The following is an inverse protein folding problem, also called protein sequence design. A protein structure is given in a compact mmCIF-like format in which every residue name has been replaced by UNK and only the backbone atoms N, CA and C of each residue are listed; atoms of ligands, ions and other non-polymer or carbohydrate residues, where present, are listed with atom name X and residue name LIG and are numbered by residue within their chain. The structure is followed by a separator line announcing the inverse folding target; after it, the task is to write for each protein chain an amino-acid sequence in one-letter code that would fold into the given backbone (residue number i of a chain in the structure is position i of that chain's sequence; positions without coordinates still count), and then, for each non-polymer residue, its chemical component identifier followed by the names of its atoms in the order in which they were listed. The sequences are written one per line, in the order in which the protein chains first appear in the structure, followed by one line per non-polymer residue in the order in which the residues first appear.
data_IF_739864734378
#
_entry.id   IF_739864734378
#
_cell.length_a   1.000
_cell.length_b   1.000
_cell.length_c   1.000
_cell.angle_alpha   90.00
_cell.angle_beta   90.00
_cell.angle_gamma   90.00
#
_symmetry.space_group_name_H-M   'P 1'
#
loop_
_entity.id
_entity.type
_entity.pdbx_description
1 polymer ?
#
# COMPACT_ATOMS: atom_id res chain seq x y z
N UNK A 1 -48.33 69.20 39.73
CA UNK A 1 -47.04 69.35 39.03
C UNK A 1 -46.34 68.58 38.41
N UNK A 2 -45.63 68.26 37.30
CA UNK A 2 -44.75 67.33 36.56
C UNK A 2 -43.97 67.10 36.89
N UNK A 3 -42.82 66.25 36.70
CA UNK A 3 -42.36 65.89 35.87
C UNK A 3 -42.17 64.43 35.13
N UNK A 4 -42.49 64.12 33.77
CA UNK A 4 -41.48 63.09 33.30
C UNK A 4 -40.47 62.77 33.29
N UNK A 5 -39.74 61.82 33.64
CA UNK A 5 -38.61 60.93 33.58
C UNK A 5 -38.45 59.60 32.48
N UNK A 6 -38.18 59.31 31.39
CA UNK A 6 -37.91 58.57 30.59
C UNK A 6 -37.89 57.15 30.42
N UNK A 7 -37.89 56.28 29.40
CA UNK A 7 -37.83 55.38 29.29
C UNK A 7 -36.18 54.74 29.03
N UNK A 8 -35.85 53.39 29.64
CA UNK A 8 -35.24 52.45 29.06
C UNK A 8 -35.93 50.99 28.76
N UNK A 9 -35.38 50.31 27.53
CA UNK A 9 -35.68 49.09 27.22
C UNK A 9 -34.53 48.22 27.13
N UNK A 10 -34.41 47.24 28.15
CA UNK A 10 -33.44 46.18 28.05
C UNK A 10 -34.31 45.10 26.80
N UNK A 11 -33.91 44.73 25.80
CA UNK A 11 -34.46 43.79 25.16
C UNK A 11 -33.38 42.44 25.74
N UNK A 12 -34.52 40.96 26.08
CA UNK A 12 -33.41 39.96 26.65
C UNK A 12 -32.21 39.44 25.77
N UNK A 13 -30.91 39.16 26.32
CA UNK A 13 -29.96 38.68 25.30
C UNK A 13 -30.68 37.25 25.02
N UNK A 14 -30.42 37.45 23.21
CA UNK A 14 -30.79 36.01 22.54
C UNK A 14 -29.36 35.67 22.88
N UNK A 15 -29.17 34.13 22.75
CA UNK A 15 -28.05 33.76 23.26
C UNK A 15 -27.96 33.02 21.45
N UNK A 16 -27.27 33.34 20.49
CA UNK A 16 -27.25 32.85 19.62
C UNK A 16 -26.06 31.59 19.26
N UNK A 17 -26.72 30.26 19.51
CA UNK A 17 -25.98 29.01 19.90
C UNK A 17 -25.81 28.42 18.26
N UNK A 18 -24.45 28.87 17.84
CA UNK A 18 -23.72 28.37 16.76
C UNK A 18 -23.83 27.07 16.86
N UNK A 19 -24.86 26.07 16.19
CA UNK A 19 -24.34 24.37 16.16
C UNK A 19 -23.15 24.24 15.20
N UNK A 20 -22.18 24.06 15.91
CA UNK A 20 -20.52 23.81 15.22
C UNK A 20 -20.87 22.41 14.86
N UNK A 21 -21.65 22.20 13.31
CA UNK A 21 -21.51 20.56 13.13
C UNK A 21 -20.25 20.05 12.54
N UNK A 22 -19.40 19.75 14.03
CA UNK A 22 -17.95 18.72 13.25
C UNK A 22 -18.41 17.76 12.33
N UNK A 23 -18.42 17.75 11.11
CA UNK A 23 -18.31 16.54 10.31
C UNK A 23 -16.84 15.89 10.81
N UNK A 24 -17.20 14.71 11.43
CA UNK A 24 -16.27 13.43 11.55
C UNK A 24 -16.11 12.96 10.21
N UNK A 25 -15.20 13.43 8.87
CA UNK A 25 -14.75 13.05 7.97
C UNK A 25 -13.35 12.22 8.39
N UNK A 26 -13.34 10.76 9.03
CA UNK A 26 -12.30 10.14 9.71
C UNK A 26 -11.33 9.85 8.42
N UNK A 27 -10.65 9.70 8.58
CA UNK A 27 -9.66 9.04 7.73
C UNK A 27 -10.48 7.78 6.49
N UNK A 28 -10.97 8.43 5.50
CA UNK A 28 -10.74 6.47 4.49
C UNK A 28 -9.80 6.28 4.15
N UNK A 29 -9.39 5.09 4.49
CA UNK A 29 -8.62 3.94 4.21
C UNK A 29 -8.79 3.41 3.00
N UNK A 30 -8.07 3.67 2.03
CA UNK A 30 -8.16 2.81 1.07
C UNK A 30 -6.97 2.19 1.08
N UNK A 31 -8.08 0.92 1.18
CA UNK A 31 -7.24 -0.63 1.54
C UNK A 31 -7.34 -1.30 0.44
N UNK A 32 -6.44 -1.00 -0.86
CA UNK A 32 -6.58 -2.48 -1.33
C UNK A 32 -5.89 -3.84 -0.44
N UNK A 33 -7.05 -4.60 -0.07
CA UNK A 33 -6.92 -5.57 0.45
C UNK A 33 -5.97 -6.67 0.45
N UNK A 34 -5.01 -7.02 0.22
CA UNK A 34 -4.61 -7.96 0.18
C UNK A 34 -5.43 -9.03 0.73
N UNK A 35 -5.84 -9.93 -0.07
CA UNK A 35 -6.52 -11.11 0.04
C UNK A 35 -6.09 -12.17 0.18
N UNK A 36 -4.71 -12.49 -1.11
CA UNK A 36 -4.51 -13.98 -0.45
C UNK A 36 -2.52 -13.92 -1.16
N UNK A 37 -2.03 -14.31 -0.52
CA UNK A 37 -0.40 -14.10 -1.37
C UNK A 37 0.02 -16.05 -1.22
N UNK A 38 -0.28 -16.04 -2.68
CA UNK A 38 0.37 -17.35 -3.21
C UNK A 38 1.74 -17.24 -3.01
N UNK A 39 2.66 -18.30 -2.45
CA UNK A 39 3.83 -18.74 -2.69
C UNK A 39 4.03 -19.69 -2.93
N UNK A 40 4.42 -19.21 -5.02
CA UNK A 40 4.94 -20.50 -5.72
C UNK A 40 6.61 -21.02 -5.45
N UNK A 41 7.27 -20.35 -5.24
CA UNK A 41 9.07 -20.78 -5.08
C UNK A 41 9.26 -20.19 -3.65
N UNK A 42 10.24 -20.77 -3.21
CA UNK A 42 11.06 -20.36 -2.01
C UNK A 42 12.23 -20.70 -2.26
N UNK A 43 13.54 -20.02 -2.02
CA UNK A 43 14.90 -20.70 -2.16
C UNK A 43 15.58 -20.16 -1.04
N UNK A 44 16.67 -20.46 -0.52
CA UNK A 44 17.61 -20.67 0.70
C UNK A 44 18.66 -20.25 -0.08
N UNK A 45 19.54 -18.77 0.46
CA UNK A 45 20.61 -18.28 -0.51
C UNK A 45 20.67 -17.66 0.75
N UNK A 46 22.52 -18.49 1.06
CA UNK A 46 23.59 -17.78 1.80
C UNK A 46 23.79 -16.72 1.35
N UNK A 47 24.05 -15.55 2.95
CA UNK A 47 24.96 -14.00 3.19
C UNK A 47 25.80 -14.68 3.00
N UNK A 48 27.11 -13.90 2.57
CA UNK A 48 28.51 -13.99 2.96
C UNK A 48 28.63 -13.38 4.11
N UNK A 49 29.37 -14.19 5.20
CA UNK A 49 29.40 -14.00 6.83
C UNK A 49 30.17 -12.63 7.25
N UNK A 50 31.06 -11.79 6.35
CA UNK A 50 31.53 -10.82 5.89
C UNK A 50 30.85 -9.39 6.03
N UNK A 51 29.49 -10.24 5.30
CA UNK A 51 28.20 -8.95 4.91
C UNK A 51 26.82 -9.60 5.77
N UNK A 52 27.09 -10.21 6.68
CA UNK A 52 25.67 -11.36 6.67
C UNK A 52 24.98 -11.17 8.50
N UNK A 53 24.79 -10.22 9.21
CA UNK A 53 24.55 -10.21 10.57
C UNK A 53 22.98 -10.90 10.65
N UNK A 54 22.47 -11.10 9.93
CA UNK A 54 20.87 -11.27 9.67
C UNK A 54 21.05 -13.09 9.63
N UNK A 55 22.13 -13.50 8.74
CA UNK A 55 22.08 -15.09 8.60
C UNK A 55 21.74 -15.00 6.79
N UNK A 56 21.19 -16.34 6.66
CA UNK A 56 20.56 -17.02 5.85
C UNK A 56 19.62 -16.11 5.36
N UNK A 57 18.98 -16.03 3.59
CA UNK A 57 17.92 -15.55 3.36
C UNK A 57 17.49 -16.30 3.09
N UNK A 58 15.74 -16.07 2.22
CA UNK A 58 15.10 -16.56 1.45
C UNK A 58 14.30 -15.66 0.49
N UNK A 59 14.25 -16.33 -0.29
CA UNK A 59 14.06 -15.77 -1.82
C UNK A 59 12.47 -16.28 -1.98
N UNK A 60 11.15 -15.18 -1.84
CA UNK A 60 10.07 -16.20 -2.29
C UNK A 60 9.12 -15.32 -2.91
N UNK A 61 8.53 -16.27 -4.38
CA UNK A 61 7.74 -15.82 -5.40
C UNK A 61 6.88 -15.85 -5.71
N UNK A 62 5.60 -15.75 -6.38
CA UNK A 62 4.19 -16.17 -6.35
C UNK A 62 3.50 -14.71 -6.86
N UNK A 63 2.37 -14.99 -6.35
CA UNK A 63 1.13 -14.05 -6.76
C UNK A 63 0.76 -13.53 -5.31
N UNK A 64 -0.09 -12.12 -5.42
CA UNK A 64 -0.53 -11.84 -4.55
C UNK A 64 -1.89 -11.06 -5.06
N UNK A 65 -3.21 -11.75 -4.35
CA UNK A 65 -4.78 -11.69 -4.94
C UNK A 65 -5.02 -9.80 -4.27
N UNK A 66 -6.11 -8.89 -4.67
CA UNK A 66 -5.91 -8.24 -4.51
C UNK A 66 -6.89 -7.47 -4.48
N UNK A 67 -7.74 -6.80 -3.50
CA UNK A 67 -9.29 -6.08 -3.89
C UNK A 67 -9.13 -5.02 -3.52
N UNK A 68 -10.00 -3.61 -4.26
CA UNK A 68 -10.26 -2.77 -3.85
C UNK A 68 -11.70 -1.73 -4.32
N UNK A 69 -12.00 -1.59 -3.03
CA UNK A 69 -13.70 -0.78 -3.02
C UNK A 69 -13.47 0.47 -3.85
N UNK A 70 -14.30 0.32 -5.18
CA UNK A 70 -14.49 1.60 -6.28
C UNK A 70 -15.32 2.99 -5.51
N UNK A 71 -15.98 2.74 -4.46
CA UNK A 71 -16.26 3.63 -4.18
C UNK A 71 -15.68 4.74 -2.55
N UNK A 72 -14.57 4.19 -2.85
CA UNK A 72 -13.34 4.40 -1.58
C UNK A 72 -12.74 5.97 -2.13
N UNK A 73 -13.08 7.06 -1.47
CA UNK A 73 -12.08 8.23 -2.28
C UNK A 73 -10.95 8.13 -2.68
N UNK A 74 -9.85 7.39 -1.48
CA UNK A 74 -8.91 7.08 -1.77
C UNK A 74 -8.32 6.48 -3.46
N UNK A 75 -9.50 6.20 -4.09
CA UNK A 75 -9.58 5.10 -5.45
C UNK A 75 -10.23 6.13 -6.33
N UNK A 76 -10.65 7.22 -6.39
CA UNK A 76 -11.92 8.14 -7.19
C UNK A 76 -10.52 8.64 -8.34
N UNK A 77 -9.16 8.99 -8.03
CA UNK A 77 -8.84 8.81 -9.28
C UNK A 77 -8.32 8.03 -10.43
N UNK A 78 -8.55 6.79 -9.87
CA UNK A 78 -8.40 5.68 -10.87
C UNK A 78 -9.17 5.14 -11.96
N UNK A 79 -8.46 5.69 -13.21
CA UNK A 79 -9.48 5.81 -14.31
C UNK A 79 -10.38 4.43 -14.44
N UNK A 80 -11.58 4.75 -14.91
CA UNK A 80 -11.73 3.58 -15.27
C UNK A 80 -12.69 2.67 -14.06
N UNK A 81 -12.43 2.59 -12.29
CA UNK A 81 -12.05 1.92 -11.65
C UNK A 81 -13.82 1.71 -11.45
N UNK A 82 -14.77 2.45 -11.59
CA UNK A 82 -16.06 2.15 -11.57
C UNK A 82 -17.16 1.24 -12.64
N UNK A 83 -15.95 1.18 -13.73
CA UNK A 83 -16.63 0.54 -15.20
C UNK A 83 -15.97 -0.80 -15.07
N UNK A 84 -15.05 -1.47 -14.28
CA UNK A 84 -14.44 -2.35 -13.83
C UNK A 84 -15.58 -3.71 -13.40
N UNK A 85 -15.42 -4.95 -13.71
CA UNK A 85 -16.44 -6.07 -12.97
C UNK A 85 -15.68 -5.80 -11.52
N UNK A 86 -17.04 -6.05 -10.45
CA UNK A 86 -17.39 -6.09 -8.86
C UNK A 86 -17.34 -7.65 -8.86
N UNK A 87 -17.09 -8.37 -7.93
CA UNK A 87 -17.43 -9.29 -7.03
C UNK A 87 -18.65 -9.57 -6.53
N UNK A 88 -18.89 -10.55 -5.74
CA UNK A 88 -19.80 -10.70 -5.02
C UNK A 88 -19.95 -9.73 -3.36
N UNK A 89 -18.83 -9.39 -3.22
CA UNK A 89 -18.67 -8.41 -2.38
C UNK A 89 -18.44 -6.79 -2.93
N UNK A 90 -18.99 -6.16 -3.94
CA UNK A 90 -18.87 -5.34 -4.05
C UNK A 90 -17.81 -4.57 -4.84
N UNK A 91 -16.45 -5.55 -4.66
CA UNK A 91 -15.32 -4.87 -5.04
C UNK A 91 -14.58 -5.50 -6.42
N UNK A 92 -13.52 -4.22 -6.63
CA UNK A 92 -13.19 -5.11 -7.50
C UNK A 92 -11.21 -5.76 -7.42
N UNK A 93 -11.63 -7.11 -8.42
CA UNK A 93 -10.24 -8.07 -8.15
C UNK A 93 -9.36 -7.84 -9.40
N UNK A 94 -8.29 -7.82 -8.81
CA UNK A 94 -6.73 -7.64 -9.26
C UNK A 94 -5.50 -8.91 -8.92
N UNK A 95 -4.45 -9.09 -9.60
CA UNK A 95 -3.41 -9.66 -8.42
C UNK A 95 -2.01 -8.98 -9.54
N UNK A 96 -1.59 -9.53 -8.80
CA UNK A 96 0.31 -9.12 -9.11
C UNK A 96 1.30 -10.02 -8.53
N UNK A 97 2.20 -10.51 -9.34
CA UNK A 97 3.32 -11.22 -9.11
C UNK A 97 4.41 -10.43 -8.32
N UNK A 98 4.75 -11.29 -7.25
CA UNK A 98 6.41 -10.70 -6.85
C UNK A 98 7.27 -11.58 -6.31
N UNK A 99 8.26 -10.86 -5.54
CA UNK A 99 9.39 -11.24 -5.15
C UNK A 99 10.01 -10.49 -4.19
N UNK A 100 10.44 -11.31 -2.95
CA UNK A 100 10.40 -11.19 -1.81
C UNK A 100 12.12 -11.64 -0.79
N UNK A 101 12.85 -10.91 -0.89
CA UNK A 101 13.78 -11.55 0.00
C UNK A 101 13.90 -10.97 1.47
N UNK A 102 13.74 -12.17 2.25
CA UNK A 102 14.06 -11.61 3.66
C UNK A 102 15.08 -12.54 4.49
N UNK A 103 15.63 -12.26 5.51
CA UNK A 103 15.56 -13.57 6.53
C UNK A 103 15.30 -14.85 6.98
N UNK A 104 15.76 -15.34 6.70
CA UNK A 104 15.24 -17.08 6.89
C UNK A 104 14.76 -16.94 8.63
N UNK A 105 15.30 -16.30 9.41
CA UNK A 105 15.23 -16.07 11.18
C UNK A 105 14.85 -14.43 10.89
N UNK A 106 12.92 -14.43 11.00
CA UNK A 106 12.72 -13.04 10.93
C UNK A 106 13.49 -11.98 11.84
N UNK A 107 13.67 -12.59 12.91
CA UNK A 107 14.17 -11.50 13.91
C UNK A 107 15.48 -10.92 13.97
N UNK A 108 16.37 -12.21 13.28
CA UNK A 108 17.72 -11.27 12.72
C UNK A 108 17.59 -10.12 11.53
N UNK A 109 16.33 -9.86 11.34
CA UNK A 109 16.21 -8.59 10.18
C UNK A 109 15.89 -7.40 10.90
N UNK A 110 16.30 -6.01 10.22
CA UNK A 110 16.22 -5.02 10.90
C UNK A 110 14.83 -4.37 10.98
N UNK A 111 13.95 -4.80 10.72
CA UNK A 111 12.22 -4.88 10.48
C UNK A 111 12.23 -3.58 9.68
N UNK A 112 12.49 -3.59 8.69
CA UNK A 112 12.45 -2.33 7.74
C UNK A 112 12.50 -3.29 5.82
N UNK A 113 11.19 -3.36 5.07
CA UNK A 113 10.74 -3.00 4.04
C UNK A 113 11.29 -2.27 3.15
N UNK A 114 12.13 -2.65 1.94
CA UNK A 114 12.55 -1.75 0.94
C UNK A 114 11.61 -1.95 -0.01
N UNK A 115 10.39 -1.16 -0.63
CA UNK A 115 9.98 -1.52 -2.03
C UNK A 115 10.76 -1.14 -2.97
N UNK A 116 10.61 -2.20 -3.91
CA UNK A 116 11.49 -1.55 -5.43
C UNK A 116 10.28 -1.47 -6.64
N UNK A 117 10.18 -0.01 -7.30
CA UNK A 117 9.28 0.08 -8.35
C UNK A 117 10.01 -0.74 -9.49
N UNK A 118 9.84 -1.36 -9.90
CA UNK A 118 10.10 -2.48 -11.46
C UNK A 118 9.73 -1.32 -12.20
N UNK A 119 10.48 -1.19 -13.21
CA UNK A 119 10.34 -0.56 -14.41
C UNK A 119 9.78 -1.49 -16.01
N UNK A 120 8.89 -1.88 -16.16
CA UNK A 120 8.57 -2.85 -17.15
C UNK A 120 8.78 -3.82 -16.79
N UNK A 121 8.10 -4.69 -15.67
CA UNK A 121 8.44 -5.74 -15.16
C UNK A 121 9.59 -6.32 -14.81
N UNK A 122 10.74 -5.36 -15.21
CA UNK A 122 12.50 -6.04 -14.77
C UNK A 122 12.23 -4.96 -13.12
N UNK A 123 13.05 -6.12 -12.62
CA UNK A 123 13.46 -6.05 -11.10
C UNK A 123 14.87 -5.14 -11.20
N UNK A 124 14.35 -3.69 -10.98
CA UNK A 124 15.25 -2.70 -10.69
C UNK A 124 15.86 -2.23 -9.25
N UNK A 125 16.89 -2.05 -8.65
CA UNK A 125 17.34 -1.86 -7.53
C UNK A 125 18.37 -0.93 -7.18
N UNK A 126 18.13 0.52 -8.16
CA UNK A 126 18.89 1.91 -8.34
C UNK A 126 20.36 1.64 -7.67
N UNK A 127 20.93 1.57 -6.81
CA UNK A 127 22.65 1.61 -6.47
C UNK A 127 23.11 0.85 -5.78
N UNK A 128 21.48 -0.32 -5.23
CA UNK A 128 22.09 -1.33 -4.63
C UNK A 128 22.48 -2.88 -5.33
N UNK A 129 23.32 -3.79 -5.23
CA UNK A 129 23.77 -4.78 -5.79
C UNK A 129 22.95 -5.71 -4.89
N UNK A 130 22.56 -6.83 -6.19
CA UNK A 130 21.61 -7.65 -5.36
C UNK A 130 21.96 -9.38 -6.17
N UNK A 131 23.64 -9.04 -6.20
CA UNK A 131 24.18 -10.16 -6.21
C UNK A 131 24.68 -10.97 -4.65
N UNK A 132 23.70 -11.95 -4.64
CA UNK A 132 23.55 -12.64 -3.23
C UNK A 132 24.66 -12.60 -1.94
N UNK A 133 25.70 -12.88 -2.61
CA UNK A 133 27.03 -12.63 -2.05
C UNK A 133 27.82 -11.36 -1.31
N UNK A 134 27.63 -10.85 -2.31
CA UNK A 134 27.78 -8.87 -2.23
C UNK A 134 26.30 -8.56 -1.74
N UNK A 135 25.43 -8.67 -1.50
CA UNK A 135 23.99 -7.90 -1.12
C UNK A 135 24.22 -7.00 -0.10
N UNK A 136 24.86 -6.09 0.09
CA UNK A 136 24.52 -4.98 1.07
C UNK A 136 23.36 -5.28 1.82
N UNK A 137 22.05 -5.50 1.39
CA UNK A 137 20.90 -5.21 1.69
C UNK A 137 20.84 -6.69 2.94
N UNK A 138 21.61 -7.79 2.69
CA UNK A 138 21.60 -8.77 3.57
C UNK A 138 22.52 -8.45 4.73
N UNK A 139 23.24 -7.99 4.76
CA UNK A 139 24.37 -7.72 5.57
C UNK A 139 23.70 -6.48 6.70
N UNK A 140 22.48 -5.97 6.58
CA UNK A 140 22.09 -4.63 7.09
C UNK A 140 20.68 -5.36 7.62
N UNK A 141 20.12 -6.52 7.23
CA UNK A 141 18.83 -7.06 8.00
C UNK A 141 17.59 -6.65 7.05
N UNK A 142 18.14 -6.00 6.39
CA UNK A 142 16.54 -5.28 5.16
C UNK A 142 16.32 -6.68 4.56
N UNK A 143 14.65 -6.76 4.48
CA UNK A 143 14.15 -7.28 3.39
C UNK A 143 13.65 -6.34 2.26
N UNK A 144 13.63 -7.13 1.21
CA UNK A 144 12.93 -6.12 -0.04
C UNK A 144 11.96 -7.08 -0.86
N UNK A 145 11.08 -6.28 -1.63
CA UNK A 145 10.05 -6.42 -2.55
C UNK A 145 10.23 -5.85 -3.58
N UNK A 146 9.80 -6.50 -4.67
CA UNK A 146 9.17 -6.06 -5.62
C UNK A 146 7.69 -6.65 -6.24
N UNK A 147 6.82 -5.92 -6.88
CA UNK A 147 5.52 -6.45 -7.22
C UNK A 147 5.89 -5.93 -8.90
N UNK A 148 4.42 -6.56 -9.94
CA UNK A 148 4.31 -6.10 -10.84
C UNK A 148 3.46 -4.93 -10.52
N UNK A 149 3.49 -4.02 -11.75
CA UNK A 149 2.25 -2.58 -11.82
C UNK A 149 2.16 -2.21 -13.02
N UNK A 150 2.73 -2.95 -14.36
CA UNK A 150 2.56 -2.86 -15.75
C UNK A 150 1.76 -3.81 -16.33
N UNK A 151 0.40 -3.87 -16.77
CA UNK A 151 -0.43 -4.38 -17.43
C UNK A 151 0.01 -4.89 -18.99
N UNK A 152 0.63 -4.21 -19.96
CA UNK A 152 1.03 -3.88 -21.12
C UNK A 152 2.07 -4.58 -20.78
N UNK A 153 2.90 -5.40 -19.90
CA UNK A 153 4.29 -6.46 -20.58
C UNK A 153 4.50 -7.26 -20.64
N UNK A 154 4.38 -8.09 -21.64
CA UNK A 154 4.91 -9.56 -21.97
C UNK A 154 5.19 -10.26 -20.57
N UNK A 155 4.11 -11.31 -20.85
CA UNK A 155 4.73 -12.11 -19.31
C UNK A 155 6.08 -13.02 -20.05
N UNK A 156 6.85 -13.04 -19.28
CA UNK A 156 7.99 -14.79 -18.81
C UNK A 156 8.72 -14.41 -17.32
N UNK A 157 9.53 -15.56 -17.59
CA UNK A 157 9.31 -15.76 -16.29
C UNK A 157 10.81 -14.95 -15.60
N UNK A 158 11.06 -14.01 -16.25
CA UNK A 158 12.26 -12.74 -15.64
C UNK A 158 11.24 -11.17 -15.44
N UNK A 159 9.82 -11.28 -15.70
CA UNK A 159 9.32 -9.80 -15.65
C UNK A 159 8.13 -10.32 -14.20
N UNK A 160 8.04 -9.43 -13.91
CA UNK A 160 6.69 -9.22 -13.12
C UNK A 160 5.75 -8.66 -13.60
N UNK A 161 4.32 -9.57 -13.69
CA UNK A 161 3.60 -8.41 -14.35
C UNK A 161 2.48 -8.34 -13.19
N UNK A 162 1.30 -7.27 -13.81
CA UNK A 162 -0.04 -7.24 -12.79
C UNK A 162 -1.03 -7.88 -14.13
N UNK A 163 -2.17 -8.27 -13.48
CA UNK A 163 -3.50 -8.89 -13.89
C UNK A 163 -4.35 -8.06 -13.46
N UNK A 164 -5.06 -6.69 -14.06
CA UNK A 164 -6.32 -6.37 -13.99
C UNK A 164 -7.02 -6.61 -14.97
N UNK A 165 -8.30 -6.27 -14.14
CA UNK A 165 -9.84 -6.62 -14.42
C UNK A 165 -10.10 -5.56 -16.15
N UNK A 166 -11.04 -6.08 -17.23
CA UNK A 166 -11.62 -5.20 -18.73
C UNK A 166 -12.45 -4.37 -18.12
N UNK A 167 -12.20 -3.45 -18.33
CA UNK A 167 -13.50 -2.01 -17.87
C UNK A 167 -14.47 -2.08 -19.58
N UNK A 168 -16.12 -2.47 -18.48
CA UNK A 168 -16.87 -3.00 -19.27
C UNK A 168 -18.24 -1.64 -19.58
#
# INVERSE_FOLDING_TARGET
MNPLIARTSSKPLTVFTLLLTFSLLGPVSAVAEVVAVHVTSREVVAADPQHGQAGAYEVLKGTIDLEVDPDNPANESIVDLHLAPRNQSGRVEFSTDFELHKPVDATRGNRRLLYFVNNRGNKHGGVFNFETEKNWLYGRGFSYLWCGWNSDVIASERKLNIRVPVAT
#
